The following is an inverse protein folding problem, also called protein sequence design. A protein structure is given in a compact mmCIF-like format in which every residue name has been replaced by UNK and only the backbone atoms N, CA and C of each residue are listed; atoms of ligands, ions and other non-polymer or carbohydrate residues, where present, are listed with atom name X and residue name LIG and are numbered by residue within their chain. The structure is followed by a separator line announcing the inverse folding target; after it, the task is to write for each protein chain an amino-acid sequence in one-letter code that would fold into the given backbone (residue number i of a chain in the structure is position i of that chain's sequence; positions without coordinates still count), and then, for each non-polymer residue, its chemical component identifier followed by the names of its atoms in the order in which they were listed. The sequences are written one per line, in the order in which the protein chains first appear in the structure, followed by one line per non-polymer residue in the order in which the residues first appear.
data_IF_401850810869
#
_entry.id   IF_401850810869
#
_cell.length_a   1.000
_cell.length_b   1.000
_cell.length_c   1.000
_cell.angle_alpha   90.00
_cell.angle_beta   90.00
_cell.angle_gamma   90.00
#
_symmetry.space_group_name_H-M   'P 1'
#
loop_
_entity.id
_entity.type
_entity.pdbx_description
1 polymer ?
#
# COMPACT_ATOMS: atom_id res chain seq x y z
N UNK A 1 38.23 28.88 2.91
CA UNK A 1 37.22 29.29 2.07
C UNK A 1 36.40 27.52 2.36
N UNK A 2 35.04 28.06 3.22
CA UNK A 2 33.82 27.11 3.19
C UNK A 2 32.90 26.86 2.19
N UNK A 3 32.92 26.08 1.77
CA UNK A 3 31.97 25.53 0.57
C UNK A 3 30.45 25.07 1.38
N UNK A 4 29.84 25.49 1.49
CA UNK A 4 28.38 25.73 1.56
C UNK A 4 28.45 23.57 1.91
N UNK A 5 27.51 23.16 2.72
CA UNK A 5 26.17 22.07 3.07
C UNK A 5 25.40 22.07 1.88
N UNK A 6 26.26 20.98 0.89
CA UNK A 6 25.05 20.93 0.00
C UNK A 6 24.21 19.86 0.69
N UNK A 7 22.85 20.49 0.66
CA UNK A 7 21.87 19.63 1.55
C UNK A 7 21.60 18.52 0.14
N UNK A 8 22.00 17.61 -0.05
CA UNK A 8 21.47 16.91 -0.96
C UNK A 8 20.53 16.17 0.08
N UNK A 9 19.45 16.64 -0.48
CA UNK A 9 17.92 15.38 0.07
C UNK A 9 18.34 14.27 -0.51
N UNK A 10 18.57 13.50 0.45
CA UNK A 10 17.94 12.15 -0.10
C UNK A 10 16.98 12.07 -0.31
N UNK A 11 16.85 11.85 -1.37
CA UNK A 11 15.54 11.72 -2.58
C UNK A 11 15.57 10.14 -2.08
N UNK A 12 14.87 10.02 -0.72
CA UNK A 12 14.61 8.97 0.07
C UNK A 12 13.28 8.59 -1.08
N UNK A 13 14.24 7.27 -1.79
CA UNK A 13 13.21 6.32 -2.73
C UNK A 13 12.88 5.39 -1.59
N UNK A 14 11.68 6.41 -0.75
CA UNK A 14 10.82 5.09 0.20
C UNK A 14 9.81 4.52 -1.38
N UNK A 15 9.81 3.23 -0.78
CA UNK A 15 8.67 2.66 -1.76
C UNK A 15 7.47 3.69 -1.67
N UNK A 16 6.77 3.68 -2.85
CA UNK A 16 4.80 3.92 -2.56
C UNK A 16 4.95 3.85 -1.97
N UNK A 17 4.94 5.05 -1.00
CA UNK A 17 4.64 4.94 0.26
C UNK A 17 2.92 6.07 0.17
N UNK A 18 1.63 5.02 0.72
CA UNK A 18 0.21 5.40 -0.02
C UNK A 18 -0.11 5.40 1.39
N UNK A 19 -1.17 6.84 1.59
CA UNK A 19 -1.74 6.74 3.01
C UNK A 19 -3.02 7.36 2.50
N UNK A 20 -3.97 6.51 3.18
CA UNK A 20 -5.73 6.24 3.34
C UNK A 20 -6.13 6.83 4.54
N UNK A 21 -7.09 7.26 4.38
CA UNK A 21 -8.60 7.45 5.37
C UNK A 21 -9.64 6.27 5.34
N UNK A 22 -9.25 5.94 6.31
CA UNK A 22 -10.22 4.61 6.29
C UNK A 22 -11.55 5.09 7.21
N UNK A 23 -12.47 4.66 7.32
CA UNK A 23 -13.87 4.93 7.71
C UNK A 23 -14.47 3.34 8.17
N UNK A 24 -15.06 3.37 9.34
CA UNK A 24 -15.57 2.22 9.39
C UNK A 24 -16.81 2.67 10.58
N UNK A 25 -17.96 1.64 9.41
CA UNK A 25 -19.45 1.95 10.37
C UNK A 25 -20.05 0.77 9.99
N UNK A 26 -21.35 0.62 10.81
CA UNK A 26 -22.53 -0.10 10.80
C UNK A 26 -23.58 0.55 10.49
N UNK A 27 -23.93 -0.26 8.93
CA UNK A 27 -25.08 -0.04 8.46
C UNK A 27 -26.71 0.22 9.26
N UNK A 28 -26.77 -0.68 10.25
CA UNK A 28 -27.70 -0.11 11.39
C UNK A 28 -27.19 -0.99 12.80
N UNK A 29 -27.77 -0.56 13.55
CA UNK A 29 -27.67 -0.77 15.41
C UNK A 29 -26.93 -1.83 15.89
N UNK A 30 -27.69 -3.48 14.57
CA UNK A 30 -26.92 -4.77 14.65
C UNK A 30 -26.89 -5.07 13.34
N UNK A 31 -26.41 -3.95 12.30
CA UNK A 31 -26.19 -4.21 10.59
C UNK A 31 -24.61 -4.82 10.71
N UNK A 32 -24.40 -4.86 9.46
CA UNK A 32 -23.04 -5.57 9.16
C UNK A 32 -22.28 -4.32 9.14
N UNK A 33 -20.84 -4.73 9.82
CA UNK A 33 -19.70 -3.56 9.80
C UNK A 33 -19.51 -3.33 7.97
N UNK A 34 -19.57 -2.15 7.78
CA UNK A 34 -18.55 -1.64 6.54
C UNK A 34 -17.38 -1.01 6.78
N UNK A 35 -16.85 -0.69 5.89
CA UNK A 35 -15.48 0.03 5.61
C UNK A 35 -15.35 0.65 4.10
N UNK A 36 -15.15 1.82 4.55
CA UNK A 36 -14.27 2.09 3.13
C UNK A 36 -12.65 3.10 3.31
N UNK A 37 -11.99 3.38 2.21
CA UNK A 37 -10.29 3.66 2.11
C UNK A 37 -10.97 4.46 0.68
N UNK A 38 -10.02 6.05 1.91
CA UNK A 38 -10.39 7.28 0.70
C UNK A 38 -8.65 7.71 0.19
N UNK A 39 -8.22 7.36 -1.06
CA UNK A 39 -6.80 7.81 -1.29
C UNK A 39 -6.81 9.02 -0.48
N UNK A 40 -5.64 9.55 -0.24
CA UNK A 40 -5.93 11.24 0.27
C UNK A 40 -5.33 12.28 -0.70
N UNK A 41 -4.67 11.60 -1.84
CA UNK A 41 -3.91 11.94 -2.97
C UNK A 41 -5.03 12.37 -4.48
N UNK A 42 -5.16 11.00 -4.65
CA UNK A 42 -6.11 10.79 -5.68
C UNK A 42 -7.88 11.36 -5.42
N UNK A 43 -8.30 11.56 -4.14
CA UNK A 43 -9.34 11.29 -3.43
C UNK A 43 -10.51 9.88 -4.01
N UNK A 44 -10.36 9.24 -4.51
CA UNK A 44 -10.92 7.94 -5.15
C UNK A 44 -11.21 7.18 -3.85
N UNK A 45 -12.05 6.79 -3.78
CA UNK A 45 -13.42 6.01 -2.77
C UNK A 45 -13.11 4.59 -3.22
N UNK A 46 -12.75 3.53 -1.98
CA UNK A 46 -13.36 2.00 -2.22
C UNK A 46 -13.77 1.79 -1.50
N UNK A 47 -14.78 1.12 -1.39
CA UNK A 47 -15.96 0.66 -0.75
C UNK A 47 -15.78 -1.36 -0.12
N UNK A 48 -15.57 -1.39 0.80
CA UNK A 48 -15.60 -2.79 1.30
C UNK A 48 -17.01 -3.54 2.40
N UNK A 49 -17.32 -4.10 2.01
CA UNK A 49 -18.68 -4.98 2.61
C UNK A 49 -17.69 -6.00 3.81
N UNK A 50 -16.96 -6.39 3.63
CA UNK A 50 -16.22 -7.19 4.58
C UNK A 50 -14.61 -6.67 4.88
N UNK A 51 -14.06 -7.06 5.94
CA UNK A 51 -12.82 -6.68 7.22
C UNK A 51 -11.43 -7.46 5.77
N UNK A 52 -12.44 -8.91 5.64
CA UNK A 52 -10.75 -9.83 4.71
C UNK A 52 -10.72 -8.69 3.63
N UNK A 53 -11.81 -8.58 2.98
CA UNK A 53 -11.29 -7.27 1.49
C UNK A 53 -10.59 -6.63 1.43
N UNK A 54 -11.19 -5.29 2.82
CA UNK A 54 -10.17 -4.49 2.98
C UNK A 54 -8.58 -4.83 3.14
N UNK A 55 -8.12 -5.82 3.97
CA UNK A 55 -7.07 -6.50 4.36
C UNK A 55 -5.89 -6.73 3.46
N UNK A 56 -7.25 -7.46 2.74
CA UNK A 56 -6.47 -8.09 1.16
C UNK A 56 -6.14 -6.50 0.08
N UNK A 57 -6.64 -6.05 0.51
CA UNK A 57 -6.39 -4.78 -0.49
C UNK A 57 -5.08 -3.84 0.00
N UNK A 58 -5.39 -4.02 1.21
CA UNK A 58 -3.90 -3.02 1.72
C UNK A 58 -2.81 -4.02 2.04
N UNK A 59 -2.86 -5.40 1.48
CA UNK A 59 -1.42 -5.48 1.87
C UNK A 59 -0.83 -5.69 0.43
N UNK A 60 0.89 -5.44 0.77
CA UNK A 60 1.86 -5.31 -0.54
C UNK A 60 1.41 -6.78 -0.96
N UNK A 61 0.99 -6.73 -2.54
CA UNK A 61 1.89 -7.74 -3.24
C UNK A 61 3.29 -8.43 -2.95
N UNK A 62 3.49 -9.52 -2.27
CA UNK A 62 4.60 -10.05 -2.09
C UNK A 62 5.21 -10.21 -3.14
N UNK A 63 6.53 -9.80 -2.92
CA UNK A 63 7.36 -9.65 -4.45
C UNK A 63 7.71 -10.94 -5.04
N UNK A 64 7.47 -10.90 -6.18
CA UNK A 64 7.37 -12.09 -7.28
C UNK A 64 9.18 -12.28 -7.38
N UNK A 65 8.92 -12.88 -6.09
CA UNK A 65 10.62 -13.88 -6.36
C UNK A 65 10.49 -14.55 -7.84
N UNK A 66 11.47 -14.35 -8.51
CA UNK A 66 11.66 -15.01 -10.01
C UNK A 66 11.59 -16.63 -9.29
N UNK A 67 11.14 -17.37 -9.71
CA UNK A 67 11.33 -19.14 -9.38
C UNK A 67 12.73 -18.79 -9.75
N UNK A 68 13.79 -19.32 -9.05
CA UNK A 68 15.33 -19.97 -9.49
C UNK A 68 14.98 -21.14 -9.76
N UNK A 69 14.47 -21.58 -11.09
CA UNK A 69 14.35 -22.69 -11.53
C UNK A 69 14.58 -22.75 -12.98
N UNK A 70 15.60 -21.33 -13.38
CA UNK A 70 16.42 -21.47 -14.48
C UNK A 70 17.89 -21.56 -14.30
N UNK A 71 18.23 -22.64 -13.40
CA UNK A 71 19.70 -22.81 -12.77
C UNK A 71 20.43 -24.26 -13.70
N UNK A 72 19.08 -25.18 -14.52
CA UNK A 72 20.07 -26.21 -14.98
C UNK A 72 19.57 -26.59 -16.55
N UNK A 73 20.51 -26.26 -17.85
CA UNK A 73 21.75 -26.92 -17.65
C UNK A 73 22.29 -26.05 -18.74
N UNK A 74 23.54 -25.89 -18.47
CA UNK A 74 24.45 -25.81 -19.16
C UNK A 74 25.26 -27.50 -19.61
N UNK A 75 25.28 -27.86 -20.73
CA UNK A 75 26.17 -29.15 -21.11
C UNK A 75 25.62 -28.95 -22.74
#
# INVERSE_FOLDING_TARGET
MSDIITMTRLESSHPDYQSYLLRVWRDESRGLWRASLQNTVTKRIYHFADADKLLEFLSPTPPVTPSTDDERISG
#
